data_IF_412780477286
#
_entry.id   IF_412780477286
#
_cell.length_a   1.000
_cell.length_b   1.000
_cell.length_c   1.000
_cell.angle_alpha   90.00
_cell.angle_beta   90.00
_cell.angle_gamma   90.00
#
_symmetry.space_group_name_H-M   'P 1'
#
loop_
_entity.id
_entity.type
_entity.pdbx_description
1 polymer ?
#
# COMPACT_ATOMS: atom_id res chain seq x y z
N UNK A 1 -22.67 -58.43 17.37
CA UNK A 1 -21.75 -57.11 17.22
C UNK A 1 -21.49 -56.80 15.95
N UNK A 2 -21.90 -55.78 15.94
CA UNK A 2 -22.10 -54.88 15.10
C UNK A 2 -20.55 -54.24 14.62
N UNK A 3 -19.97 -54.20 13.36
CA UNK A 3 -18.63 -53.82 13.57
C UNK A 3 -18.82 -52.28 12.91
N UNK A 4 -18.06 -51.72 13.56
CA UNK A 4 -18.08 -49.88 12.95
C UNK A 4 -18.06 -49.54 11.34
N UNK A 5 -18.67 -48.24 10.95
CA UNK A 5 -18.80 -48.45 9.86
C UNK A 5 -17.43 -46.88 9.28
N UNK A 6 -16.48 -48.13 8.60
CA UNK A 6 -15.54 -47.65 8.36
C UNK A 6 -15.40 -46.28 7.83
N UNK A 7 -16.76 -45.99 6.90
CA UNK A 7 -16.58 -44.96 6.00
C UNK A 7 -16.83 -43.76 6.75
N UNK A 8 -17.70 -43.48 7.47
CA UNK A 8 -18.06 -43.28 8.51
C UNK A 8 -17.39 -42.13 9.09
N UNK A 9 -15.82 -43.10 9.44
CA UNK A 9 -15.07 -42.22 10.60
C UNK A 9 -14.06 -41.62 9.86
N UNK A 10 -13.77 -42.02 8.61
CA UNK A 10 -13.13 -41.86 7.74
C UNK A 10 -13.67 -40.44 7.03
N UNK A 11 -14.87 -40.30 6.81
CA UNK A 11 -15.69 -38.86 6.07
C UNK A 11 -15.17 -37.88 7.69
N UNK A 12 -15.44 -38.26 9.06
CA UNK A 12 -15.03 -37.32 10.24
C UNK A 12 -13.98 -36.72 10.02
N UNK A 13 -13.53 -37.80 10.00
CA UNK A 13 -11.33 -37.24 9.97
C UNK A 13 -10.85 -36.06 9.45
N UNK A 14 -11.73 -36.30 8.03
CA UNK A 14 -11.43 -35.62 6.99
C UNK A 14 -11.85 -34.06 6.75
N UNK A 15 -13.73 -34.07 7.64
CA UNK A 15 -14.23 -32.75 7.85
C UNK A 15 -13.18 -32.01 9.06
N UNK A 16 -12.80 -33.16 10.43
CA UNK A 16 -12.24 -32.72 11.64
C UNK A 16 -10.17 -31.87 10.64
N UNK A 17 -9.92 -32.48 9.84
CA UNK A 17 -8.42 -31.61 9.24
C UNK A 17 -9.07 -31.42 8.29
N UNK A 18 -9.46 -30.96 7.39
CA UNK A 18 -10.21 -29.58 6.75
C UNK A 18 -10.62 -28.26 7.42
N UNK A 19 -11.74 -28.48 8.58
CA UNK A 19 -11.88 -27.37 9.36
C UNK A 19 -10.80 -27.16 10.55
N UNK A 20 -9.70 -28.03 10.96
CA UNK A 20 -8.39 -27.69 11.33
C UNK A 20 -7.21 -26.45 10.64
N UNK A 21 -7.83 -27.25 9.42
CA UNK A 21 -6.39 -26.70 7.94
C UNK A 21 -7.11 -25.25 7.65
N UNK A 22 -8.81 -24.99 7.86
CA UNK A 22 -9.31 -23.77 8.02
C UNK A 22 -8.63 -22.43 9.00
N UNK A 23 -8.74 -23.22 10.31
CA UNK A 23 -8.54 -23.08 11.25
C UNK A 23 -7.26 -22.33 11.49
N UNK A 24 -6.42 -22.94 11.04
CA UNK A 24 -4.88 -23.09 11.19
C UNK A 24 -4.51 -21.33 9.98
N UNK A 25 -5.31 -21.46 9.16
CA UNK A 25 -4.89 -20.46 8.42
C UNK A 25 -5.26 -19.14 8.40
N UNK A 26 -6.54 -18.75 9.35
CA UNK A 26 -7.05 -17.68 9.72
C UNK A 26 -6.38 -17.34 10.75
N UNK A 27 -6.06 -18.21 12.15
CA UNK A 27 -4.69 -17.55 12.93
C UNK A 27 -3.56 -17.38 12.32
N UNK A 28 -3.28 -17.20 11.34
CA UNK A 28 -1.56 -16.09 10.69
C UNK A 28 -1.90 -15.34 9.84
N UNK A 29 -3.10 -14.41 10.08
CA UNK A 29 -2.80 -12.77 9.12
C UNK A 29 -3.13 -12.02 10.26
N UNK A 30 -2.19 -11.45 11.12
CA UNK A 30 -1.79 -10.40 12.05
C UNK A 30 -2.64 -9.15 11.48
N UNK A 31 -3.65 -8.75 11.85
CA UNK A 31 -4.39 -6.91 11.59
C UNK A 31 -3.72 -6.39 11.04
N UNK A 32 -3.82 -5.67 10.48
CA UNK A 32 -3.10 -4.47 9.87
C UNK A 32 -3.28 -3.46 11.29
N UNK A 33 -1.83 -2.67 11.71
CA UNK A 33 -2.13 -2.18 12.75
C UNK A 33 -2.43 -0.91 12.22
N UNK A 34 -3.90 -0.56 13.44
CA UNK A 34 -4.20 0.92 12.86
C UNK A 34 -3.25 2.36 13.56
N UNK A 35 -2.88 2.68 12.89
CA UNK A 35 -2.32 4.00 13.52
C UNK A 35 -3.25 5.10 14.54
N UNK A 36 -2.64 5.46 15.43
CA UNK A 36 -2.96 6.44 16.19
C UNK A 36 -3.43 7.66 15.49
N UNK A 37 -4.99 8.30 15.74
CA UNK A 37 -5.63 9.58 15.24
C UNK A 37 -5.65 10.70 16.45
N UNK A 38 -5.12 11.86 16.07
CA UNK A 38 -4.87 12.55 15.14
C UNK A 38 -3.68 11.92 14.91
N UNK A 39 -3.78 11.58 12.88
CA UNK A 39 -2.12 11.11 12.55
C UNK A 39 -1.19 12.70 12.42
N UNK A 40 0.01 12.79 12.92
CA UNK A 40 0.98 13.30 13.37
C UNK A 40 1.37 14.18 12.11
N UNK A 41 1.50 15.56 11.51
CA UNK A 41 1.96 15.96 10.46
C UNK A 41 2.90 16.00 10.07
N UNK A 42 3.88 15.83 9.00
CA UNK A 42 5.40 16.27 8.98
C UNK A 42 6.00 17.47 9.58
N UNK A 43 6.85 17.03 10.59
CA UNK A 43 7.30 18.42 10.92
C UNK A 43 8.91 19.07 10.17
N UNK A 44 8.99 17.98 9.37
CA UNK A 44 10.17 18.78 8.50
C UNK A 44 9.51 17.89 6.86
N UNK A 45 9.13 19.49 5.79
CA UNK A 45 8.40 19.49 4.56
C UNK A 45 8.87 20.52 3.80
N UNK A 46 8.74 20.37 2.78
CA UNK A 46 8.88 21.35 1.53
C UNK A 46 7.68 22.30 1.80
N UNK A 47 7.62 23.76 1.74
CA UNK A 47 6.83 24.66 1.84
C UNK A 47 5.76 24.44 0.52
N UNK A 48 4.60 25.21 0.48
CA UNK A 48 3.84 25.00 -0.66
C UNK A 48 4.35 25.97 -1.32
N UNK A 49 5.02 25.42 -2.49
CA UNK A 49 5.81 26.05 -3.40
C UNK A 49 4.64 27.76 -4.48
N UNK A 50 4.93 28.60 -4.17
CA UNK A 50 4.64 29.93 -5.04
C UNK A 50 3.74 29.86 -6.40
N UNK A 51 4.23 29.27 -7.19
CA UNK A 51 3.51 28.70 -8.66
C UNK A 51 3.30 27.66 -8.89
N UNK A 52 2.12 26.82 -9.64
CA UNK A 52 1.69 26.02 -10.16
C UNK A 52 2.67 25.56 -10.39
N UNK A 53 3.00 23.94 -10.43
CA UNK A 53 4.02 23.45 -11.11
C UNK A 53 3.42 21.96 -10.99
N UNK A 54 4.69 20.80 -11.62
CA UNK A 54 4.27 19.50 -11.67
C UNK A 54 5.13 18.91 -10.84
N UNK A 55 5.00 18.15 -9.93
CA UNK A 55 6.45 17.45 -9.33
C UNK A 55 5.62 15.84 -8.95
N UNK A 56 6.53 15.07 -9.23
CA UNK A 56 6.47 13.51 -9.07
C UNK A 56 6.96 12.89 -8.03
N UNK A 57 5.99 11.62 -7.82
CA UNK A 57 6.64 10.87 -6.21
C UNK A 57 6.35 9.37 -6.85
N UNK A 58 7.40 8.53 -6.61
CA UNK A 58 6.97 7.17 -7.03
C UNK A 58 6.78 6.84 -5.16
N UNK A 59 5.90 5.84 -5.06
CA UNK A 59 5.35 4.90 -3.64
C UNK A 59 4.65 3.48 -4.24
N UNK A 60 5.44 2.95 -3.34
CA UNK A 60 5.03 1.33 -2.86
C UNK A 60 4.66 0.88 -1.92
N UNK A 61 3.11 0.32 -1.63
CA UNK A 61 2.26 0.12 -0.62
C UNK A 61 1.25 -0.86 -0.55
N UNK A 62 1.92 -2.17 -0.82
CA UNK A 62 0.61 -3.36 -1.32
C UNK A 62 0.74 -3.33 -2.55
N UNK A 63 -0.75 -3.59 -2.81
CA UNK A 63 -1.50 -3.94 -4.25
C UNK A 63 -1.58 -2.40 -4.57
N UNK A 64 -0.98 -1.76 -5.94
CA UNK A 64 -1.43 -0.99 -6.25
C UNK A 64 -2.77 0.05 -6.70
N UNK A 65 -3.71 -1.03 -6.64
CA UNK A 65 -4.96 -0.76 -6.89
C UNK A 65 -5.70 0.35 -6.19
N UNK A 66 -5.62 -0.44 -4.59
CA UNK A 66 -5.79 0.66 -3.55
C UNK A 66 -5.29 2.04 -3.30
N UNK A 67 -3.59 1.77 -3.80
CA UNK A 67 -2.78 2.83 -3.26
C UNK A 67 -3.19 3.84 -4.49
N UNK A 68 -2.93 3.52 -5.78
CA UNK A 68 -3.69 4.71 -6.98
C UNK A 68 -5.45 5.67 -6.54
N UNK A 69 -5.86 4.14 -5.87
CA UNK A 69 -7.39 5.30 -5.93
C UNK A 69 -6.78 6.31 -4.47
N UNK A 70 -6.88 5.43 -3.47
CA UNK A 70 -5.88 6.62 -2.48
C UNK A 70 -5.38 8.14 -2.93
N UNK A 71 -4.75 7.86 -4.07
CA UNK A 71 -3.78 9.37 -4.11
C UNK A 71 -4.65 9.80 -5.38
N UNK A 72 -5.56 9.15 -6.26
CA UNK A 72 -6.40 9.61 -7.01
C UNK A 72 -7.76 10.76 -6.38
N UNK A 73 -8.19 10.61 -4.77
CA UNK A 73 -9.08 11.41 -4.19
C UNK A 73 -8.33 12.13 -3.96
N UNK A 74 -7.19 12.64 -3.81
CA UNK A 74 -6.78 13.97 -3.43
C UNK A 74 -6.52 15.10 -3.78
N UNK A 75 -7.20 15.98 -3.62
CA UNK A 75 -6.66 17.38 -3.63
C UNK A 75 -5.51 18.26 -3.99
N UNK A 76 -4.94 18.82 -5.12
CA UNK A 76 -3.64 18.77 -5.36
C UNK A 76 -2.66 17.73 -6.32
N UNK A 77 -3.21 16.63 -5.52
CA UNK A 77 -2.67 15.66 -6.96
C UNK A 77 -3.65 15.50 -8.40
N UNK A 78 -2.93 15.88 -9.99
CA UNK A 78 -3.36 15.73 -10.62
C UNK A 78 -3.26 14.54 -11.80
N UNK A 79 -2.67 13.30 -11.51
CA UNK A 79 -2.50 11.87 -11.96
C UNK A 79 -1.42 11.17 -11.32
N UNK A 80 -2.09 9.70 -10.99
CA UNK A 80 -1.74 8.50 -10.68
C UNK A 80 -1.62 7.64 -11.57
N UNK A 81 -0.44 6.94 -11.60
CA UNK A 81 -0.51 5.77 -12.67
C UNK A 81 0.05 4.75 -11.68
N UNK A 82 -0.46 3.29 -12.05
CA UNK A 82 -0.17 1.81 -11.46
C UNK A 82 0.99 1.36 -11.75
N UNK A 83 2.17 1.42 -11.63
CA UNK A 83 3.56 0.29 -12.49
C UNK A 83 4.21 -0.16 -11.07
N UNK A 84 5.89 -0.37 -12.11
CA UNK A 84 6.68 -1.11 -11.39
C UNK A 84 8.09 -0.34 -11.04
N UNK A 85 8.74 -0.27 -9.66
CA UNK A 85 9.38 0.40 -9.22
C UNK A 85 10.56 -0.27 -8.63
N UNK A 86 11.61 -0.04 -8.83
CA UNK A 86 12.55 -0.49 -7.62
C UNK A 86 13.62 -2.10 -8.11
N UNK A 87 13.22 -2.79 -8.41
CA UNK A 87 13.78 -4.30 -9.49
C UNK A 87 15.05 -3.64 -10.25
N UNK A 88 15.45 -4.83 -10.95
CA UNK A 88 16.52 -5.33 -12.08
C UNK A 88 16.16 -5.26 -12.87
N UNK A 89 14.55 -5.81 -13.40
CA UNK A 89 14.66 -6.49 -14.89
C UNK A 89 13.54 -4.97 -15.39
N UNK A 90 14.20 -4.73 -16.94
CA UNK A 90 13.78 -3.65 -17.74
C UNK A 90 12.69 -4.27 -18.68
N UNK A 91 11.33 -2.98 -18.64
CA UNK A 91 10.03 -3.47 -19.20
C UNK A 91 9.59 -4.83 -18.74
N UNK A 92 9.44 -4.77 -17.42
CA UNK A 92 8.37 -5.93 -16.38
C UNK A 92 7.22 -6.08 -16.76
N UNK A 93 6.79 -7.29 -17.12
CA UNK A 93 5.14 -7.49 -17.06
C UNK A 93 4.97 -7.34 -15.66
N UNK A 94 3.41 -7.80 -15.67
CA UNK A 94 2.66 -8.52 -14.37
C UNK A 94 2.92 -9.42 -14.11
N UNK A 95 3.46 -10.58 -14.68
CA UNK A 95 3.49 -11.96 -14.49
C UNK A 95 4.71 -11.77 -14.07
N UNK A 96 5.78 -11.35 -14.53
CA UNK A 96 7.07 -11.47 -14.10
C UNK A 96 6.87 -11.10 -12.91
N UNK A 97 6.38 -9.72 -12.63
CA UNK A 97 6.43 -9.14 -11.04
C UNK A 97 5.78 -10.10 -10.13
N UNK A 98 5.01 -10.04 -10.60
CA UNK A 98 4.30 -11.30 -9.56
C UNK A 98 4.83 -12.34 -8.88
N UNK A 99 5.84 -13.08 -9.92
CA UNK A 99 6.51 -13.69 -9.70
C UNK A 99 7.51 -13.97 -8.21
N UNK A 100 8.14 -12.49 -7.81
CA UNK A 100 8.24 -11.74 -6.84
C UNK A 100 10.00 -12.09 -7.41
N UNK A 101 10.44 -12.51 -8.58
CA UNK A 101 11.83 -12.58 -8.81
C UNK A 101 12.23 -11.66 -9.69
N UNK A 102 11.57 -10.39 -10.10
CA UNK A 102 12.00 -8.95 -10.24
C UNK A 102 12.81 -8.41 -9.96
N UNK A 103 12.35 -8.38 -8.30
CA UNK A 103 12.53 -7.02 -7.68
C UNK A 103 11.83 -5.96 -7.38
N UNK A 104 11.27 -5.92 -8.24
CA UNK A 104 10.13 -4.51 -8.84
C UNK A 104 9.36 -4.64 -7.50
N UNK A 105 8.75 -3.80 -6.95
CA UNK A 105 7.52 -3.56 -5.79
C UNK A 105 6.33 -2.96 -7.12
N UNK A 106 5.25 -3.14 -6.60
CA UNK A 106 3.87 -2.80 -6.99
C UNK A 106 3.80 -1.46 -6.60
N UNK A 107 4.00 -0.31 -7.34
CA UNK A 107 4.35 1.20 -7.10
C UNK A 107 2.93 2.33 -8.04
N UNK A 108 2.92 3.27 -7.11
CA UNK A 108 2.33 4.05 -8.04
C UNK A 108 3.39 5.31 -8.23
N UNK A 109 3.11 5.98 -9.25
CA UNK A 109 3.73 7.37 -9.88
C UNK A 109 2.77 8.65 -9.93
N UNK A 110 2.90 9.67 -9.22
CA UNK A 110 1.77 10.05 -8.27
C UNK A 110 2.68 12.12 -9.21
N UNK A 111 1.82 12.52 -9.83
CA UNK A 111 2.37 13.67 -10.05
C UNK A 111 1.37 14.58 -9.44
N UNK A 112 1.58 15.65 -8.40
CA UNK A 112 0.95 16.57 -8.20
C UNK A 112 1.48 18.11 -8.33
N UNK A 113 0.81 18.92 -7.48
CA UNK A 113 0.83 20.12 -7.64
C UNK A 113 1.67 20.78 -6.51
N UNK A 114 2.55 21.23 -6.08
CA UNK A 114 3.40 21.40 -4.96
C UNK A 114 2.84 23.09 -4.25
N UNK A 115 2.28 23.98 -5.24
CA UNK A 115 1.10 24.52 -4.66
C UNK A 115 -0.16 24.46 -3.85
N UNK A 116 -0.45 23.25 -4.01
CA UNK A 116 -1.87 22.80 -3.23
C UNK A 116 -1.36 21.69 -2.44
N UNK A 117 -0.56 20.74 -2.59
CA UNK A 117 -0.24 19.58 -1.69
C UNK A 117 1.32 19.86 -1.60
N UNK A 118 1.93 19.27 0.21
CA UNK A 118 3.13 19.55 -0.31
C UNK A 118 3.29 17.57 -0.39
N UNK A 119 4.91 17.55 -0.69
CA UNK A 119 5.28 16.63 -0.43
C UNK A 119 4.92 15.35 0.91
N UNK A 120 5.50 16.42 1.75
CA UNK A 120 5.00 15.92 3.77
C UNK A 120 3.54 15.38 3.66
N UNK A 121 2.65 16.24 3.06
CA UNK A 121 1.15 15.87 2.89
C UNK A 121 0.89 14.24 2.13
N UNK A 122 1.50 14.32 0.58
CA UNK A 122 1.53 13.20 0.41
C UNK A 122 1.88 11.62 1.53
N UNK A 123 3.32 12.03 1.55
CA UNK A 123 3.62 10.94 2.60
C UNK A 123 3.06 10.68 3.74
N UNK A 124 2.46 11.97 4.54
CA UNK A 124 1.20 11.76 5.76
C UNK A 124 -0.50 10.65 5.28
N UNK A 125 -0.45 11.00 3.91
CA UNK A 125 -1.27 10.31 3.56
C UNK A 125 -1.04 8.59 3.08
N UNK A 126 0.23 8.70 2.56
CA UNK A 126 0.61 7.38 2.21
C UNK A 126 0.85 6.51 3.73
N UNK A 127 1.93 7.33 4.59
CA UNK A 127 1.37 6.20 5.76
C UNK A 127 0.50 5.85 6.53
N UNK A 128 -0.67 6.92 6.73
CA UNK A 128 -2.10 6.58 7.01
C UNK A 128 -3.31 6.49 6.76
N UNK A 129 -3.10 6.15 5.81
CA UNK A 129 -4.16 5.25 4.95
C UNK A 129 -3.84 4.65 3.85
N UNK A 130 -2.95 4.43 2.95
CA UNK A 130 -2.89 4.10 1.69
C UNK A 130 -1.99 2.73 2.00
N UNK A 131 -1.73 1.81 3.17
CA UNK A 131 -0.87 1.30 3.43
C UNK A 131 -0.59 0.79 5.11
N UNK A 132 -0.12 -0.27 5.72
CA UNK A 132 0.79 -0.46 6.74
C UNK A 132 1.96 -0.90 6.98
N UNK A 133 2.51 0.40 7.10
CA UNK A 133 3.69 0.22 7.22
C UNK A 133 4.84 -0.43 7.81
N UNK A 134 3.94 -1.30 8.54
CA UNK A 134 4.99 -1.93 9.34
C UNK A 134 5.10 -3.57 8.71
N UNK A 135 4.27 -4.09 7.97
CA UNK A 135 4.43 -5.34 7.17
C UNK A 135 5.44 -5.44 6.34
N UNK A 136 6.92 -6.00 6.53
CA UNK A 136 7.58 -6.74 5.58
C UNK A 136 7.45 -7.26 4.22
N UNK A 137 8.01 -7.30 3.29
CA UNK A 137 7.09 -7.76 2.31
C UNK A 137 5.97 -8.49 1.81
N UNK A 138 5.08 -7.87 2.36
CA UNK A 138 3.74 -7.63 2.61
C UNK A 138 3.07 -6.80 2.71
N UNK A 139 1.51 -6.97 2.19
CA UNK A 139 0.59 -5.79 2.70
C UNK A 139 -0.99 -7.02 2.84
N UNK A 140 -1.69 -6.73 3.85
CA UNK A 140 -2.62 -7.11 4.04
C UNK A 140 -2.80 -8.57 3.77
N UNK A 141 -3.67 -9.33 2.79
CA UNK A 141 -3.61 -10.46 2.65
C UNK A 141 -2.72 -11.14 1.30
N UNK A 142 -2.09 -9.85 0.65
CA UNK A 142 -0.87 -9.88 -0.17
C UNK A 142 0.81 -10.18 0.48
N UNK A 143 1.13 -11.33 0.24
CA UNK A 143 2.29 -11.62 0.59
C UNK A 143 3.45 -12.12 -0.65
N UNK A 144 4.81 -11.09 -0.59
CA UNK A 144 5.71 -11.27 -1.38
C UNK A 144 6.23 -9.74 -1.34
N UNK A 145 7.67 -10.10 -2.17
CA UNK A 145 9.01 -8.23 -2.20
C UNK A 145 7.97 -7.72 -2.98
N UNK A 146 6.76 -7.98 -3.66
CA UNK A 146 6.24 -7.21 -5.09
C UNK A 146 5.25 -6.48 -3.74
N UNK A 147 4.81 -6.73 -3.07
CA UNK A 147 4.14 -5.80 -2.00
C UNK A 147 4.58 -4.90 -1.09
N UNK A 148 5.83 -4.93 -0.76
CA UNK A 148 6.56 -3.93 0.24
C UNK A 148 6.11 -2.42 0.30
N UNK A 149 6.20 -1.97 1.31
CA UNK A 149 6.59 -0.78 1.60
C UNK A 149 8.01 -0.03 1.23
N UNK A 150 8.10 0.73 0.30
CA UNK A 150 9.09 1.53 -0.50
C UNK A 150 8.85 3.14 -1.19
N UNK A 151 9.28 4.13 -0.48
CA UNK A 151 9.52 5.54 -1.22
C UNK A 151 10.40 5.46 -1.95
N UNK A 152 10.48 6.14 -3.19
CA UNK A 152 11.38 6.36 -4.22
C UNK A 152 11.95 7.51 -4.26
N UNK A 153 12.99 8.62 -3.76
CA UNK A 153 13.32 9.79 -3.65
C UNK A 153 14.39 10.18 -5.19
N UNK A 154 13.51 11.21 -5.71
CA UNK A 154 14.53 11.42 -7.15
C UNK A 154 15.02 12.39 -6.57
N UNK A 155 15.03 13.61 -5.45
CA UNK A 155 16.41 14.40 -5.21
C UNK A 155 16.52 14.54 -3.47
N UNK A 156 17.95 14.71 -3.13
CA UNK A 156 18.00 14.78 -1.52
C UNK A 156 17.51 15.05 -0.36
N UNK A 157 16.26 16.69 -1.12
CA UNK A 157 15.55 17.09 -0.39
C UNK A 157 14.59 15.76 -0.12
N UNK A 158 14.05 14.98 -0.80
CA UNK A 158 12.73 14.24 -0.67
C UNK A 158 13.51 13.20 -0.46
N UNK A 159 14.51 12.69 -0.02
CA UNK A 159 15.05 11.59 1.00
C UNK A 159 14.97 11.98 2.19
N UNK A 160 15.24 13.28 2.42
CA UNK A 160 15.44 13.82 3.71
C UNK A 160 14.43 14.20 4.75
N UNK A 161 13.51 14.78 3.80
CA UNK A 161 11.63 14.84 4.37
C UNK A 161 11.26 13.17 5.09
N UNK A 162 11.53 12.28 3.64
CA UNK A 162 10.98 11.09 3.98
C UNK A 162 11.71 10.31 5.68
N UNK A 163 12.51 10.44 5.37
CA UNK A 163 13.39 9.84 6.50
C UNK A 163 13.12 10.51 8.12
N UNK A 164 13.27 11.80 8.12
CA UNK A 164 12.84 12.53 9.17
C UNK A 164 11.09 12.40 9.41
N UNK A 165 10.18 11.75 8.39
CA UNK A 165 9.18 11.89 9.31
C UNK A 165 8.76 10.23 9.61
N UNK A 166 9.68 9.75 8.97
CA UNK A 166 10.00 7.81 9.56
C UNK A 166 10.24 7.77 10.81
N UNK A 167 11.44 8.46 10.86
CA UNK A 167 11.82 8.86 12.37
C UNK A 167 10.79 9.56 13.60
N UNK A 168 9.87 10.80 12.92
CA UNK A 168 8.87 11.22 14.12
C UNK A 168 7.93 10.04 13.89
N UNK A 169 7.48 9.74 12.94
CA UNK A 169 6.75 8.27 13.37
C UNK A 169 6.79 7.95 14.55
N UNK A 170 8.21 6.92 14.28
CA UNK A 170 8.58 5.71 15.28
C UNK A 170 8.54 6.25 16.59
N UNK A 171 9.30 7.25 16.69
CA UNK A 171 9.79 8.38 18.01
C UNK A 171 8.03 8.33 18.64
N UNK A 172 6.98 8.89 17.84
CA UNK A 172 5.74 9.34 18.07
C UNK A 172 4.98 7.95 18.60
N UNK A 173 5.81 6.39 18.21
CA UNK A 173 4.97 5.00 18.63
C UNK A 173 3.68 5.18 17.57
N UNK A 174 3.38 5.88 16.66
CA UNK A 174 2.02 5.71 16.10
C UNK A 174 1.87 4.56 15.67
N UNK A 175 2.81 3.52 15.23
CA UNK A 175 2.56 2.01 15.06
C UNK A 175 3.05 1.08 16.31
N UNK A 176 2.26 0.15 16.82
CA UNK A 176 2.83 -0.59 17.76
C UNK A 176 4.52 -1.54 17.28
N UNK A 177 4.80 -1.56 16.03
CA UNK A 177 5.91 -2.04 15.44
C UNK A 177 6.60 -0.69 14.67
N UNK A 178 7.77 -1.05 14.38
CA UNK A 178 8.48 -0.18 13.60
C UNK A 178 8.13 -0.30 12.03
N UNK A 179 8.46 0.93 11.78
CA UNK A 179 8.31 1.32 10.05
C UNK A 179 9.32 0.54 9.59
N UNK A 180 8.72 -0.26 8.10
CA UNK A 180 9.79 -0.94 7.77
C UNK A 180 9.76 -0.80 6.03
N UNK A 181 9.49 0.69 5.81
CA UNK A 181 9.67 1.32 4.08
C UNK A 181 10.82 1.19 4.00
N UNK A 182 11.11 0.72 2.96
CA UNK A 182 12.23 0.95 1.90
C UNK A 182 12.57 2.60 1.59
N UNK A 183 13.71 3.37 1.64
CA UNK A 183 14.10 4.50 1.31
C UNK A 183 15.09 4.50 0.34
N UNK A 184 14.96 5.09 -1.01
CA UNK A 184 15.91 4.31 -2.42
C UNK A 184 15.81 5.45 -3.03
N UNK A 185 16.35 5.64 -4.08
CA UNK A 185 16.59 6.47 -4.98
C UNK A 185 16.25 5.85 -6.11
N UNK A 186 15.37 6.65 -6.85
CA UNK A 186 14.41 6.43 -8.10
C UNK A 186 15.50 6.17 -9.07
N UNK A 187 15.01 5.32 -9.90
CA UNK A 187 15.58 4.89 -11.32
C UNK A 187 15.15 4.64 -12.66
N UNK A 188 13.80 4.05 -11.90
CA UNK A 188 12.41 3.70 -13.47
C UNK A 188 11.35 3.72 -12.71
N UNK A 189 10.40 4.30 -13.50
CA UNK A 189 8.49 3.42 -13.40
C UNK A 189 8.90 3.06 -14.73
N UNK A 190 7.87 1.69 -14.33
CA UNK A 190 7.32 1.08 -15.99
C UNK A 190 5.82 1.14 -15.45
N UNK A 191 5.48 1.45 -16.14
CA UNK A 191 3.66 1.47 -16.17
C UNK A 191 3.08 0.01 -16.18
N UNK A 192 2.02 -0.09 -15.43
CA UNK A 192 1.56 -1.11 -15.57
C UNK A 192 0.64 -1.49 -16.59
N UNK A 193 -0.14 -2.76 -16.72
CA UNK A 193 -1.04 -2.68 -17.84
C UNK A 193 -2.28 -1.64 -17.93
N UNK A 194 -2.50 -1.43 -19.19
CA UNK A 194 -4.05 -0.61 -18.84
C UNK A 194 -4.66 -1.26 -18.34
N UNK A 195 -5.30 -2.50 -18.03
CA UNK A 195 -6.30 -3.51 -17.58
C UNK A 195 -5.87 -3.02 -15.73
N UNK A 196 -4.49 -2.86 -15.67
CA UNK A 196 -4.67 -2.69 -14.32
C UNK A 196 -5.01 -0.97 -13.76
N UNK A 197 -4.93 -0.27 -14.18
CA UNK A 197 -5.35 0.99 -14.43
C UNK A 197 -6.43 1.57 -13.92
N UNK A 198 -6.93 2.53 -12.96
CA UNK A 198 -8.11 3.24 -12.18
C UNK A 198 -8.83 1.62 -11.88
N UNK A 199 -8.40 0.63 -11.41
CA UNK A 199 -9.17 -1.30 -11.17
C UNK A 199 -9.94 -0.57 -10.17
N UNK A 200 -9.80 0.08 -9.05
CA UNK A 200 -10.81 0.13 -8.04
C UNK A 200 -12.39 0.66 -8.57
N UNK A 201 -11.90 2.08 -9.46
CA UNK A 201 -13.36 2.36 -10.23
C UNK A 201 -14.25 1.68 -11.00
N UNK A 202 -13.63 0.71 -11.51
CA UNK A 202 -14.52 0.11 -12.31
C UNK A 202 -15.00 -1.51 -11.77
N UNK A 203 -14.04 -1.90 -10.53
CA UNK A 203 -14.68 -3.19 -10.30
C UNK A 203 -15.12 -2.90 -8.51
N UNK A 204 -15.56 -2.26 -8.35
CA UNK A 204 -16.26 -1.39 -6.68
C UNK A 204 -17.15 -2.70 -6.59
N UNK A 205 -17.57 -4.02 -6.87
CA UNK A 205 -18.01 -4.74 -6.36
C UNK A 205 -17.20 -6.31 -6.45
N UNK A 206 -16.06 -6.28 -6.73
CA UNK A 206 -15.22 -7.03 -6.30
C UNK A 206 -14.59 -7.09 -4.83
N UNK A 207 -15.08 -8.40 -4.40
CA UNK A 207 -14.28 -8.92 -3.11
C UNK A 207 -13.28 -8.44 -2.64
N UNK A 208 -12.22 -8.41 -3.61
CA UNK A 208 -11.02 -7.87 -3.07
C UNK A 208 -10.95 -6.30 -2.41
N UNK A 209 -11.65 -5.81 -3.97
CA UNK A 209 -11.79 -4.28 -3.50
C UNK A 209 -12.50 -3.74 -2.22
N UNK A 210 -13.99 -4.79 -2.10
CA UNK A 210 -14.30 -4.35 -1.23
C UNK A 210 -14.29 -4.56 0.36
N UNK A 211 -13.32 -5.50 0.55
CA UNK A 211 -12.32 -5.87 1.93
C UNK A 211 -11.29 -5.22 2.19
N UNK A 212 -10.13 -4.99 1.10
CA UNK A 212 -9.45 -4.46 1.02
C UNK A 212 -8.89 -3.14 0.55
N UNK A 213 -9.75 -2.54 -0.43
CA UNK A 213 -9.83 -1.20 -1.04
C UNK A 213 -9.98 -0.09 -0.47
N UNK A 214 -12.11 -0.02 -0.97
CA UNK A 214 -12.84 0.91 -0.11
C UNK A 214 -12.97 1.35 1.09
N UNK A 215 -12.50 0.53 2.26
CA UNK A 215 -12.08 1.09 3.29
C UNK A 215 -11.04 2.03 3.80
N UNK A 216 -10.15 2.33 2.78
CA UNK A 216 -8.81 3.12 2.87
C UNK A 216 -9.57 4.60 2.34
N UNK A 217 -10.27 4.52 0.94
CA UNK A 217 -11.16 5.73 0.95
C UNK A 217 -12.21 6.12 2.14
N UNK A 218 -12.63 5.37 2.80
CA UNK A 218 -13.63 6.01 3.67
C UNK A 218 -12.45 6.45 4.58
N UNK A 219 -11.56 6.12 5.43
CA UNK A 219 -10.49 6.53 6.30
C UNK A 219 -10.35 7.55 5.74
N UNK A 220 -9.84 7.79 4.47
CA UNK A 220 -9.21 9.16 3.67
C UNK A 220 -10.37 10.15 3.86
N UNK A 221 -11.81 9.83 3.59
CA UNK A 221 -12.73 11.16 4.03
C UNK A 221 -13.00 11.00 5.19
N UNK A 222 -13.22 10.17 5.81
CA UNK A 222 -12.99 10.33 7.27
C UNK A 222 -12.23 11.13 8.30
N UNK A 223 -10.93 11.01 7.60
CA UNK A 223 -9.67 11.13 8.58
C UNK A 223 -9.00 12.35 8.01
N UNK A 224 -9.03 12.45 6.80
CA UNK A 224 -8.58 13.88 5.90
C UNK A 224 -9.67 14.80 5.17
N UNK A 225 -10.62 15.18 5.55
CA UNK A 225 -12.30 15.78 4.79
C UNK A 225 -11.26 16.84 3.91
N UNK A 226 -10.53 17.53 4.59
CA UNK A 226 -10.07 18.83 3.96
C UNK A 226 -9.11 18.40 2.88
N UNK A 227 -8.41 17.33 2.79
CA UNK A 227 -7.77 17.13 1.37
C UNK A 227 -8.32 16.04 0.44
N UNK A 228 -9.39 15.40 0.61
CA UNK A 228 -10.19 14.49 0.07
C UNK A 228 -11.30 14.73 -1.27
N UNK A 229 -11.18 14.95 -2.11
CA UNK A 229 -11.70 15.45 -3.27
C UNK A 229 -12.66 13.78 -3.84
N UNK A 230 -13.60 14.24 -4.44
CA UNK A 230 -14.56 13.70 -5.21
C UNK A 230 -14.17 12.72 -6.14
#
# INVERSE_FOLDING_TARGET
>A
MRRPNLGRILAITAIVAFLAWIAVRTIGARPAAEPHYPFPKPVVDAPLAANKSNETVVLAGGCFWGVQAVFEHLKGVRSVAAGYSGGRVNSPSYEMVSSGLTGHAESVSITFDPSQITYGQILMIFFSVAHDPTQLNRQGPDDGTQYRSAVFYSTEEQKRIVAAYIEQLDAAKVYPRKIVTEVMPFKAFYRAEEYHQDYLTTHTNEPYIVYNDLPKLEHLKKQFPELYRD
#
